data_IF_698496249516
#
_entry.id   IF_698496249516
#
_cell.length_a   1.000
_cell.length_b   1.000
_cell.length_c   1.000
_cell.angle_alpha   90.00
_cell.angle_beta   90.00
_cell.angle_gamma   90.00
#
_symmetry.space_group_name_H-M   'P 1'
#
loop_
_entity.id
_entity.type
_entity.pdbx_description
1 polymer ?
#
# COMPACT_ATOMS: atom_id res chain seq x y z
N UNK A 1 -6.39 0.91 4.63
CA UNK A 1 -6.33 1.21 3.05
C UNK A 1 -6.93 -0.44 2.89
N UNK A 2 -7.07 -1.59 3.27
CA UNK A 2 -7.54 -2.97 2.05
C UNK A 2 -7.85 -4.08 3.59
N UNK A 3 -8.88 -4.08 3.99
CA UNK A 3 -9.28 -5.50 4.33
C UNK A 3 -8.24 -7.01 4.00
N UNK A 4 -8.70 -6.82 2.49
CA UNK A 4 -8.29 -8.10 1.86
C UNK A 4 -6.15 -8.08 1.81
N UNK A 5 -5.58 -8.98 1.74
CA UNK A 5 -4.21 -8.87 1.00
C UNK A 5 -4.09 -8.09 0.15
N UNK A 6 -3.13 -7.10 -0.32
CA UNK A 6 -2.53 -6.11 -1.01
C UNK A 6 -1.37 -6.57 -1.42
N UNK A 7 -1.13 -7.22 -2.82
CA UNK A 7 0.27 -7.11 -3.71
C UNK A 7 1.21 -5.90 -3.66
N UNK A 8 2.37 -5.88 -3.02
CA UNK A 8 3.30 -5.02 -2.77
C UNK A 8 4.59 -5.47 -3.61
N UNK A 9 5.42 -4.59 -4.35
CA UNK A 9 6.28 -4.51 -5.69
C UNK A 9 7.54 -3.59 -4.55
N UNK A 10 8.66 -4.35 -4.61
CA UNK A 10 9.59 -3.09 -3.93
C UNK A 10 10.92 -3.83 -4.65
N UNK A 11 11.26 -2.48 -5.62
CA UNK A 11 12.06 -2.05 -6.49
C UNK A 11 13.45 -1.57 -5.83
N UNK A 12 14.42 -1.69 -4.95
CA UNK A 12 15.41 -1.05 -4.65
C UNK A 12 15.01 0.17 -3.82
N UNK A 13 13.55 -0.03 -2.79
CA UNK A 13 13.27 0.59 -2.01
C UNK A 13 13.97 0.82 -1.11
N UNK A 14 13.28 2.29 -0.64
CA UNK A 14 14.13 2.74 0.72
C UNK A 14 13.28 2.21 1.88
N UNK A 15 14.42 2.31 2.97
CA UNK A 15 13.67 2.17 4.04
C UNK A 15 13.29 3.48 4.68
N UNK A 16 12.26 3.51 5.39
CA UNK A 16 11.69 4.39 6.94
C UNK A 16 11.92 3.70 8.11
N UNK A 17 12.99 4.65 8.74
CA UNK A 17 13.25 4.19 10.08
C UNK A 17 12.51 4.74 11.06
N UNK A 18 11.92 6.05 11.11
CA UNK A 18 11.12 6.83 11.86
C UNK A 18 9.97 7.64 11.32
N UNK A 19 9.03 7.61 11.99
CA UNK A 19 7.81 9.02 11.46
C UNK A 19 7.84 9.76 13.04
N UNK A 20 7.54 10.77 12.67
CA UNK A 20 7.64 11.80 13.55
C UNK A 20 5.91 11.78 14.12
N UNK A 21 5.40 12.55 15.09
CA UNK A 21 3.87 12.29 15.70
C UNK A 21 2.97 12.65 15.18
N UNK A 22 2.83 13.62 13.65
CA UNK A 22 1.85 13.86 13.33
C UNK A 22 1.55 12.78 11.96
N UNK A 23 2.35 11.55 12.14
CA UNK A 23 2.55 10.53 10.44
C UNK A 23 1.78 9.67 11.30
N UNK A 24 0.67 8.87 10.48
CA UNK A 24 0.19 7.85 10.80
C UNK A 24 0.90 6.94 9.96
N UNK A 25 1.36 5.69 10.59
CA UNK A 25 1.92 4.51 10.35
C UNK A 25 0.87 3.41 9.47
N UNK A 26 0.91 3.27 8.11
CA UNK A 26 -0.24 2.58 7.83
C UNK A 26 0.73 1.47 7.18
N UNK A 27 1.36 0.73 7.31
CA UNK A 27 2.06 -0.22 7.35
C UNK A 27 3.51 -0.35 7.76
N UNK A 28 3.90 -0.85 8.30
CA UNK A 28 4.97 -1.61 9.01
C UNK A 28 5.27 -3.05 8.19
N UNK A 29 6.89 -3.48 8.05
CA UNK A 29 7.13 -4.47 7.60
C UNK A 29 8.42 -4.79 8.46
N UNK A 30 8.79 -6.20 9.37
CA UNK A 30 9.85 -6.18 10.39
C UNK A 30 10.18 -5.16 10.72
N UNK A 31 11.45 -4.34 10.19
CA UNK A 31 12.45 -3.34 10.94
C UNK A 31 12.02 -2.26 10.29
N UNK A 32 11.21 -1.75 9.46
CA UNK A 32 10.75 -0.29 8.53
C UNK A 32 9.41 -0.15 8.78
N UNK A 33 9.49 0.94 8.19
CA UNK A 33 8.03 1.47 7.42
C UNK A 33 7.99 1.59 6.35
N UNK A 34 6.74 0.76 5.63
CA UNK A 34 6.41 0.70 3.92
C UNK A 34 5.18 1.36 3.69
N UNK A 35 4.57 1.91 4.21
CA UNK A 35 3.89 2.76 4.32
C UNK A 35 3.19 4.10 4.97
N UNK A 36 2.79 5.00 4.87
CA UNK A 36 2.71 5.92 6.24
C UNK A 36 1.93 7.18 5.04
N UNK A 37 1.33 8.30 6.08
CA UNK A 37 0.59 9.42 6.30
C UNK A 37 0.44 9.97 6.63
N UNK A 38 0.38 11.78 6.75
CA UNK A 38 -0.14 12.76 7.08
C UNK A 38 -1.29 13.38 7.05
N UNK A 39 -1.94 14.06 7.44
CA UNK A 39 -3.25 14.82 6.82
C UNK A 39 -3.57 14.92 5.08
N UNK A 40 -2.18 15.62 4.68
CA UNK A 40 -2.14 15.88 2.93
C UNK A 40 -1.33 15.09 2.30
N UNK A 41 -0.23 14.18 2.90
CA UNK A 41 0.71 12.99 2.15
C UNK A 41 0.72 11.91 2.57
N UNK A 42 -0.07 11.05 0.99
CA UNK A 42 0.62 9.78 1.48
C UNK A 42 1.87 9.13 1.03
N UNK A 43 2.98 8.10 1.82
CA UNK A 43 3.84 7.75 1.01
C UNK A 43 4.07 6.13 1.06
N UNK A 44 4.50 5.62 0.03
CA UNK A 44 4.64 4.14 0.47
C UNK A 44 6.46 4.46 -0.60
N UNK A 45 7.23 2.92 0.24
CA UNK A 45 8.42 2.81 -0.29
C UNK A 45 8.30 1.46 -1.11
N UNK A 46 7.08 1.22 -1.51
CA UNK A 46 6.32 -0.04 -2.88
C UNK A 46 5.86 0.95 -4.10
N UNK A 47 6.14 0.34 -4.81
CA UNK A 47 5.08 0.43 -5.95
C UNK A 47 3.73 0.09 -6.44
N UNK A 48 2.78 1.02 -5.93
CA UNK A 48 1.35 0.10 -6.19
C UNK A 48 1.10 0.24 -7.11
N UNK A 49 1.72 0.74 -8.35
CA UNK A 49 1.38 0.73 -9.98
C UNK A 49 1.62 -0.58 -10.48
N UNK A 50 2.67 -0.83 -9.53
CA UNK A 50 3.52 -2.04 -10.54
C UNK A 50 2.47 -3.58 -10.25
N UNK A 51 1.35 -3.60 -9.95
CA UNK A 51 0.72 -4.44 -9.38
C UNK A 51 -0.78 -4.40 -9.96
N UNK A 52 -2.07 -5.62 -10.03
CA UNK A 52 -3.30 -5.50 -10.31
C UNK A 52 -4.20 -4.86 -9.77
N UNK A 53 -3.75 -4.56 -8.52
CA UNK A 53 -4.18 -4.15 -7.07
C UNK A 53 -4.68 -2.66 -7.21
N UNK A 54 -5.61 -2.15 -6.73
CA UNK A 54 -6.05 -0.72 -7.42
C UNK A 54 -6.69 0.02 -5.89
N UNK A 55 -6.38 -0.79 -4.76
CA UNK A 55 -6.09 -0.53 -3.46
C UNK A 55 -5.43 1.02 -2.85
N UNK A 56 -4.16 1.06 -3.04
CA UNK A 56 -3.76 2.04 -2.84
C UNK A 56 -4.08 3.72 -3.87
N UNK A 57 -4.31 3.17 -4.77
CA UNK A 57 -4.83 4.38 -5.84
C UNK A 57 -6.38 4.69 -5.15
N UNK A 58 -6.97 3.83 -4.92
CA UNK A 58 -8.90 4.38 -4.21
C UNK A 58 -8.40 5.29 -3.06
N UNK A 59 -7.18 4.50 -2.15
CA UNK A 59 -7.41 4.97 -1.02
C UNK A 59 -6.88 6.72 -1.39
N UNK A 60 -5.21 6.45 -2.26
CA UNK A 60 -5.18 8.21 -2.50
C UNK A 60 -6.43 9.06 -2.82
N UNK A 61 -7.03 8.41 -3.97
CA UNK A 61 -7.84 9.49 -4.83
C UNK A 61 -9.21 9.45 -3.27
N UNK A 62 -9.31 8.59 -2.53
CA UNK A 62 -10.52 9.18 -1.28
C UNK A 62 -9.80 10.51 -0.20
N UNK A 63 -8.65 10.19 0.08
CA UNK A 63 -7.83 11.44 0.75
C UNK A 63 -7.71 12.55 -0.11
N UNK A 64 -7.97 12.99 -1.42
CA UNK A 64 -8.08 13.81 -2.42
C UNK A 64 -9.46 14.02 -2.34
N UNK A 65 -10.34 13.46 -1.86
CA UNK A 65 -11.67 13.84 -1.66
C UNK A 65 -12.55 13.42 -2.89
N UNK A 66 -12.32 12.30 -3.56
CA UNK A 66 -12.83 11.77 -4.91
C UNK A 66 -13.50 10.68 -4.22
N UNK A 67 -14.26 10.15 -4.37
CA UNK A 67 -15.40 8.52 -4.18
C UNK A 67 -15.27 7.87 -5.84
N UNK A 68 -14.39 6.89 -5.92
CA UNK A 68 -14.09 6.13 -6.59
C UNK A 68 -14.46 4.94 -6.29
N UNK A 69 -15.53 4.53 -7.70
CA UNK A 69 -16.35 3.38 -7.60
C UNK A 69 -15.64 2.50 -7.15
N UNK A 70 -16.22 1.76 -6.35
CA UNK A 70 -15.86 0.14 -5.45
C UNK A 70 -16.37 -0.94 -6.38
N UNK A 71 -15.39 -1.12 -7.02
CA UNK A 71 -15.28 -2.63 -8.32
C UNK A 71 -14.63 -3.54 -7.12
N UNK A 72 -15.43 -4.73 -6.45
CA UNK A 72 -15.31 -5.67 -5.79
C UNK A 72 -14.02 -6.34 -6.43
N UNK A 73 -12.85 -6.36 -5.34
CA UNK A 73 -11.88 -7.17 -5.44
C UNK A 73 -11.83 -8.19 -6.16
N UNK A 74 -11.85 -8.46 -8.20
CA UNK A 74 -11.46 -9.60 -8.31
C UNK A 74 -10.14 -10.06 -7.76
N UNK A 75 -10.23 -10.83 -6.72
CA UNK A 75 -9.31 -11.86 -6.33
C UNK A 75 -8.32 -12.45 -7.23
N UNK A 76 -6.97 -11.25 -6.94
CA UNK A 76 -5.54 -11.86 -7.21
C UNK A 76 -5.93 -13.06 -8.63
N UNK A 77 -5.74 -12.58 -9.94
CA UNK A 77 -5.51 -13.68 -10.68
C UNK A 77 -4.14 -14.34 -10.35
N UNK A 78 -4.90 -15.98 -9.91
CA UNK A 78 -4.01 -16.70 -9.44
C UNK A 78 -2.81 -17.50 -9.96
N UNK A 79 -2.02 -16.68 -11.04
CA UNK A 79 -0.94 -16.75 -11.84
C UNK A 79 -0.01 -15.38 -11.27
N UNK A 80 0.04 -15.08 -10.31
CA UNK A 80 1.26 -14.12 -10.14
C UNK A 80 2.24 -14.70 -9.28
N UNK A 81 3.65 -15.08 -9.85
CA UNK A 81 4.36 -16.25 -8.89
C UNK A 81 5.21 -14.88 -8.17
N UNK A 82 5.22 -15.07 -7.10
CA UNK A 82 6.08 -14.74 -5.49
C UNK A 82 7.27 -14.81 -5.62
N UNK A 83 7.80 -13.71 -6.68
CA UNK A 83 9.29 -13.74 -6.95
C UNK A 83 9.86 -12.66 -5.79
N UNK A 84 11.23 -12.83 -4.91
CA UNK A 84 11.60 -12.31 -3.68
C UNK A 84 11.56 -11.04 -3.07
N UNK A 85 11.35 -10.43 -4.47
CA UNK A 85 10.90 -8.65 -4.19
C UNK A 85 9.05 -8.20 -3.89
N UNK A 86 8.04 -9.41 -3.85
CA UNK A 86 6.55 -9.60 -4.26
C UNK A 86 6.50 -9.88 -2.55
N UNK A 87 5.70 -8.83 -2.14
CA UNK A 87 4.80 -9.55 -0.64
C UNK A 87 3.58 -9.28 -0.45
N UNK A 88 3.04 -9.98 -0.15
CA UNK A 88 1.59 -9.84 0.29
C UNK A 88 1.49 -9.06 1.92
N UNK A 89 0.65 -8.13 2.04
CA UNK A 89 0.29 -7.62 3.14
C UNK A 89 -1.49 -7.31 3.46
N UNK A 90 -1.84 -7.65 4.63
CA UNK A 90 -2.77 -6.62 5.20
C UNK A 90 -2.48 -4.95 5.55
N UNK A 91 -3.63 -4.09 5.40
CA UNK A 91 -3.18 -2.92 5.65
C UNK A 91 -4.52 -2.39 6.02
N UNK A 92 -5.13 -3.07 7.42
CA UNK A 92 -6.34 -2.86 7.77
C UNK A 92 -5.97 -1.24 8.76
N UNK A 93 -6.92 -0.48 9.11
CA UNK A 93 -6.74 0.92 9.72
C UNK A 93 -7.06 0.13 11.27
#
# INVERSE_FOLDING_TARGET
>A
VSEEPVPLTFIRAPKILRAGEDVRVLLRMDDYIAAAENDSILVTVFHPELTGSLAFHRYFALKCGLNPASEKSSAADSVWENVSWMKLARIAL
#
